data_IF_503846898008
#
_entry.id   IF_503846898008
#
_cell.length_a   1.000
_cell.length_b   1.000
_cell.length_c   1.000
_cell.angle_alpha   90.00
_cell.angle_beta   90.00
_cell.angle_gamma   90.00
#
_symmetry.space_group_name_H-M   'P 1'
#
loop_
_entity.id
_entity.type
_entity.pdbx_description
1 polymer ?
#
# COMPACT_ATOMS: atom_id res chain seq x y z
N UNK A 1 -8.52 -0.78 3.20
CA UNK A 1 -8.76 -1.32 4.04
C UNK A 1 -9.15 -3.17 3.68
N UNK A 2 -8.78 -3.99 4.49
CA UNK A 2 -9.20 -5.46 3.97
C UNK A 2 -10.60 -5.86 4.53
N UNK A 3 -12.07 -5.78 4.44
CA UNK A 3 -13.08 -6.60 5.01
C UNK A 3 -12.56 -8.10 5.28
N UNK A 4 -13.70 -8.41 6.51
CA UNK A 4 -13.26 -9.20 6.95
C UNK A 4 -13.94 -10.20 6.70
N UNK A 5 -13.31 -11.58 7.02
CA UNK A 5 -13.40 -12.99 6.41
C UNK A 5 -14.50 -13.70 6.63
N UNK A 6 -15.34 -13.59 7.76
CA UNK A 6 -16.47 -14.37 8.44
C UNK A 6 -17.26 -13.13 8.90
N UNK A 7 -18.63 -13.38 9.19
CA UNK A 7 -19.50 -12.82 9.59
C UNK A 7 -19.39 -12.33 11.22
N UNK A 8 -18.87 -13.56 11.83
CA UNK A 8 -18.35 -14.10 13.09
C UNK A 8 -16.92 -12.87 13.42
N UNK A 9 -16.36 -12.08 12.75
CA UNK A 9 -15.38 -11.39 12.99
C UNK A 9 -15.78 -9.96 13.19
N UNK A 10 -16.78 -9.72 13.12
CA UNK A 10 -17.48 -8.56 13.13
C UNK A 10 -17.96 -8.28 14.54
N UNK A 11 -17.92 -9.67 14.93
CA UNK A 11 -18.43 -9.77 16.64
C UNK A 11 -16.73 -9.53 17.59
N UNK A 12 -16.24 -9.46 16.90
CA UNK A 12 -14.78 -9.49 17.41
C UNK A 12 -13.75 -8.22 17.07
N UNK A 13 -14.59 -7.23 16.60
CA UNK A 13 -14.07 -6.17 15.94
C UNK A 13 -14.38 -5.04 17.38
N UNK A 14 -15.03 -5.18 18.34
CA UNK A 14 -15.48 -4.65 19.46
C UNK A 14 -14.45 -4.85 20.69
N UNK A 15 -13.99 -6.24 20.75
CA UNK A 15 -13.55 -7.42 22.18
C UNK A 15 -12.46 -7.25 21.75
N UNK A 16 -12.15 -7.75 20.77
CA UNK A 16 -11.03 -8.67 20.29
C UNK A 16 -10.09 -8.55 19.29
N UNK A 17 -10.20 -6.60 18.80
CA UNK A 17 -9.71 -6.89 16.89
C UNK A 17 -8.49 -7.06 16.37
N UNK A 18 -7.95 -7.95 17.47
CA UNK A 18 -6.66 -8.88 17.10
C UNK A 18 -6.84 -9.84 16.14
N UNK A 19 -8.28 -10.74 16.89
CA UNK A 19 -8.51 -11.86 16.33
C UNK A 19 -9.25 -12.03 15.07
N UNK A 20 -9.43 -10.55 14.10
CA UNK A 20 -10.48 -10.42 13.39
C UNK A 20 -9.21 -10.80 12.08
N UNK A 21 -10.26 -12.08 11.43
CA UNK A 21 -9.67 -12.05 10.07
C UNK A 21 -9.83 -11.42 8.68
N UNK A 22 -9.19 -10.91 8.01
CA UNK A 22 -8.93 -10.03 7.26
C UNK A 22 -9.36 -10.75 6.19
N UNK A 23 -10.12 -10.64 4.71
CA UNK A 23 -10.34 -11.07 3.50
C UNK A 23 -8.99 -10.74 2.30
N UNK A 24 -8.01 -11.39 2.76
CA UNK A 24 -7.06 -11.12 2.16
C UNK A 24 -6.15 -11.99 1.96
N UNK A 25 -5.72 -12.27 0.89
CA UNK A 25 -5.02 -12.97 0.23
C UNK A 25 -3.38 -13.11 -0.41
N UNK A 26 -2.59 -13.76 -0.22
CA UNK A 26 -1.24 -13.87 -1.09
C UNK A 26 -0.52 -14.70 -1.92
N UNK A 27 -0.13 -14.68 -2.96
CA UNK A 27 0.59 -15.84 -3.58
C UNK A 27 2.04 -16.00 -3.42
N UNK A 28 2.57 -17.05 -2.80
CA UNK A 28 3.65 -17.26 -2.25
C UNK A 28 4.22 -18.44 -3.21
N UNK A 29 5.36 -18.62 -4.11
CA UNK A 29 6.20 -19.86 -4.12
C UNK A 29 7.27 -20.22 -4.32
N UNK A 30 8.13 -21.13 -3.87
CA UNK A 30 8.98 -21.50 -3.19
C UNK A 30 9.46 -20.60 -2.30
N UNK A 31 8.69 -20.36 -1.04
CA UNK A 31 8.45 -19.68 -0.07
C UNK A 31 8.88 -17.78 -0.38
N UNK A 32 8.64 -17.26 -1.64
CA UNK A 32 8.83 -16.20 -1.72
C UNK A 32 7.69 -15.37 -2.05
N UNK A 33 6.49 -14.35 -1.52
CA UNK A 33 5.82 -13.81 -1.44
C UNK A 33 5.87 -13.09 -3.20
N UNK A 34 5.44 -13.41 -4.35
CA UNK A 34 5.16 -13.21 -5.40
C UNK A 34 4.02 -11.78 -5.47
N UNK A 35 2.67 -11.96 -4.69
CA UNK A 35 1.81 -10.67 -5.10
C UNK A 35 0.75 -11.10 -3.68
N UNK A 36 -0.11 -10.04 -3.60
CA UNK A 36 -0.95 -10.76 -2.80
C UNK A 36 -2.05 -9.24 -3.06
N UNK A 37 -3.31 -9.18 -2.56
CA UNK A 37 -4.11 -8.78 -2.57
C UNK A 37 -5.59 -8.73 -1.58
N UNK A 38 -6.54 -8.56 -1.63
CA UNK A 38 -7.74 -8.45 -0.85
C UNK A 38 -9.39 -8.53 -2.01
N UNK A 39 -10.52 -8.80 -0.73
CA UNK A 39 -11.56 -8.34 -1.44
C UNK A 39 -11.04 -6.80 -0.24
N UNK A 40 -12.28 -5.49 -0.69
CA UNK A 40 -11.97 -4.54 -0.32
C UNK A 40 -13.43 -4.24 0.56
N UNK A 41 -13.31 -2.95 1.12
CA UNK A 41 -14.41 -2.88 2.11
C UNK A 41 -15.25 -1.60 1.22
N UNK A 42 -16.44 -1.61 0.68
CA UNK A 42 -17.51 -0.78 0.13
C UNK A 42 -18.50 -0.23 1.19
N UNK A 43 -18.80 -0.92 2.35
CA UNK A 43 -19.75 -0.53 3.04
C UNK A 43 -18.91 0.95 3.92
N UNK A 44 -19.96 1.88 3.91
CA UNK A 44 -19.58 2.93 4.37
C UNK A 44 -19.04 2.92 6.04
N UNK A 45 -20.60 2.26 6.87
CA UNK A 45 -20.27 2.18 8.45
C UNK A 45 -19.15 1.58 8.63
N UNK A 46 -18.90 0.41 7.93
CA UNK A 46 -17.32 -1.01 8.07
C UNK A 46 -16.03 0.01 7.70
N UNK A 47 -16.33 1.47 7.04
CA UNK A 47 -15.08 1.79 6.51
C UNK A 47 -14.84 2.85 8.04
N UNK A 48 -15.83 3.47 8.21
CA UNK A 48 -16.28 4.67 9.13
C UNK A 48 -15.48 3.85 10.68
N UNK A 49 -15.57 2.42 10.90
CA UNK A 49 -15.89 1.49 12.14
C UNK A 49 -14.13 1.74 11.85
N UNK A 50 -13.05 1.17 10.85
CA UNK A 50 -12.28 1.09 10.69
C UNK A 50 -11.00 1.93 10.91
N UNK A 51 -11.72 3.08 10.12
CA UNK A 51 -10.91 4.60 10.46
C UNK A 51 -10.63 5.01 12.18
N UNK A 52 -11.73 4.30 12.87
CA UNK A 52 -11.58 5.04 14.61
C UNK A 52 -10.49 3.42 14.85
N UNK A 53 -10.67 2.73 14.36
CA UNK A 53 -10.07 1.24 15.03
C UNK A 53 -8.29 1.33 14.49
N UNK A 54 -8.04 2.36 13.77
CA UNK A 54 -6.48 2.32 13.48
C UNK A 54 -6.11 3.95 14.01
N UNK A 55 -7.47 4.51 14.87
CA UNK A 55 -7.05 5.87 15.50
C UNK A 55 -6.85 7.30 14.89
N UNK A 56 -7.87 7.27 13.67
CA UNK A 56 -7.86 8.35 13.10
C UNK A 56 -9.62 8.91 13.50
N UNK A 57 -9.46 10.10 13.65
CA UNK A 57 -10.33 10.80 13.93
C UNK A 57 -11.35 11.64 12.86
N UNK A 58 -12.93 11.97 12.59
CA UNK A 58 -13.65 11.73 11.62
C UNK A 58 -12.83 12.95 10.77
N UNK A 59 -12.38 14.03 10.69
CA UNK A 59 -11.72 14.90 10.38
C UNK A 59 -10.49 14.80 9.63
N UNK A 60 -9.77 13.69 10.13
CA UNK A 60 -8.53 13.32 9.81
C UNK A 60 -8.88 12.18 8.47
N UNK A 61 -9.97 11.32 8.81
CA UNK A 61 -10.40 9.92 7.70
C UNK A 61 -11.13 11.24 6.67
N UNK A 62 -11.63 12.27 6.96
CA UNK A 62 -12.29 12.86 5.88
C UNK A 62 -11.50 13.83 4.95
N UNK A 63 -10.20 14.38 5.56
CA UNK A 63 -9.17 15.26 5.24
C UNK A 63 -8.04 14.51 3.62
N UNK A 64 -8.29 13.47 4.31
CA UNK A 64 -6.74 12.24 3.63
C UNK A 64 -7.98 11.52 2.58
N UNK A 65 -9.14 10.60 3.16
CA UNK A 65 -10.00 9.95 2.07
C UNK A 65 -11.46 10.19 1.71
N UNK A 66 -11.45 11.64 2.15
CA UNK A 66 -13.09 12.05 2.15
C UNK A 66 -13.67 12.16 0.17
N UNK A 67 -12.38 12.26 -0.33
CA UNK A 67 -12.75 12.23 -2.21
C UNK A 67 -13.34 10.92 -2.21
N UNK A 68 -12.46 9.63 -1.69
CA UNK A 68 -12.71 8.36 -1.42
C UNK A 68 -14.21 7.89 -0.97
N UNK A 69 -14.66 8.23 -0.11
CA UNK A 69 -15.67 8.11 0.92
C UNK A 69 -16.87 8.65 0.10
N UNK A 70 -16.73 9.89 -0.33
CA UNK A 70 -17.77 10.65 -1.21
C UNK A 70 -18.27 9.86 -2.79
N UNK A 71 -17.08 9.72 -3.24
CA UNK A 71 -17.31 8.11 -4.28
C UNK A 71 -18.10 7.32 -3.95
N UNK A 72 -18.11 6.62 -3.02
CA UNK A 72 -18.72 5.99 -2.72
C UNK A 72 -20.14 5.68 -1.92
N UNK A 73 -20.51 6.69 -1.59
CA UNK A 73 -22.02 7.20 -1.86
C UNK A 73 -22.59 6.88 -2.58
N UNK A 74 -22.01 7.06 -4.13
CA UNK A 74 -22.48 6.83 -5.48
C UNK A 74 -22.82 5.05 -5.58
N UNK A 75 -22.71 4.57 -4.83
CA UNK A 75 -22.76 3.35 -4.96
C UNK A 75 -21.45 2.45 -5.19
N UNK A 76 -20.44 1.57 -4.94
CA UNK A 76 -19.41 1.01 -4.74
C UNK A 76 -19.65 -0.53 -4.63
N UNK A 77 -19.66 -1.12 -5.65
CA UNK A 77 -19.47 -2.78 -5.80
C UNK A 77 -18.67 -3.58 -5.21
N UNK A 78 -18.75 -4.44 -4.47
CA UNK A 78 -17.80 -5.23 -4.05
C UNK A 78 -17.05 -5.62 -4.82
N UNK A 79 -15.92 -5.51 -4.58
CA UNK A 79 -14.44 -5.35 -5.28
C UNK A 79 -13.72 -5.71 -4.81
N UNK A 80 -12.31 -6.07 -5.20
CA UNK A 80 -11.01 -6.65 -4.73
C UNK A 80 -9.50 -6.90 -6.00
N UNK A 81 -8.62 -7.31 -6.08
CA UNK A 81 -7.81 -7.06 -6.44
C UNK A 81 -6.69 -8.29 -5.92
N UNK A 82 -5.54 -7.94 -6.92
CA UNK A 82 -4.62 -8.74 -6.66
C UNK A 82 -3.21 -8.17 -7.69
N UNK A 83 -2.55 -7.62 -6.98
CA UNK A 83 -1.12 -7.27 -7.80
C UNK A 83 -0.18 -8.06 -7.53
N UNK A 84 0.81 -8.30 -8.75
CA UNK A 84 2.34 -9.03 -8.33
C UNK A 84 3.27 -7.87 -8.75
N UNK A 85 4.31 -8.75 -7.57
CA UNK A 85 5.67 -8.15 -7.89
C UNK A 85 6.58 -8.33 -9.36
N UNK A 86 6.14 -7.72 -10.30
CA UNK A 86 7.07 -8.04 -11.85
C UNK A 86 7.86 -8.84 -11.24
N UNK A 87 9.12 -8.06 -11.36
CA UNK A 87 10.30 -8.33 -10.88
C UNK A 87 10.72 -9.35 -10.20
N UNK A 88 9.87 -9.60 -9.06
CA UNK A 88 10.01 -10.72 -8.16
C UNK A 88 9.56 -12.07 -8.68
N UNK A 89 8.67 -12.16 -9.90
CA UNK A 89 7.93 -13.33 -10.58
C UNK A 89 8.99 -13.62 -11.84
N UNK A 90 9.73 -12.50 -12.18
CA UNK A 90 10.76 -13.26 -13.44
C UNK A 90 11.70 -13.75 -12.69
N UNK A 91 12.48 -13.44 -11.53
CA UNK A 91 13.75 -13.19 -11.13
C UNK A 91 13.04 -15.04 -9.98
N UNK A 92 12.32 -14.89 -9.78
CA UNK A 92 11.96 -16.61 -9.07
C UNK A 92 11.61 -17.82 -10.45
N UNK A 93 11.17 -17.24 -11.36
CA UNK A 93 10.61 -18.04 -12.26
C UNK A 93 12.25 -18.47 -12.72
N UNK A 94 13.33 -17.39 -12.97
CA UNK A 94 14.58 -17.19 -13.35
C UNK A 94 15.36 -18.33 -12.43
N UNK A 95 15.09 -18.81 -11.15
CA UNK A 95 16.04 -19.30 -10.35
C UNK A 95 16.80 -18.43 -9.62
N UNK A 96 16.78 -17.45 -9.16
CA UNK A 96 17.44 -16.41 -8.50
C UNK A 96 16.69 -15.82 -7.33
N UNK A 97 17.35 -15.34 -6.55
CA UNK A 97 17.14 -15.21 -5.26
C UNK A 97 17.42 -13.96 -4.91
N UNK A 98 17.69 -12.72 -5.93
CA UNK A 98 18.24 -11.86 -6.15
C UNK A 98 17.53 -10.89 -7.35
N UNK A 99 16.58 -9.96 -7.08
CA UNK A 99 15.92 -9.57 -8.18
C UNK A 99 17.28 -8.41 -9.02
N UNK A 100 18.27 -8.33 -8.37
CA UNK A 100 19.07 -7.00 -9.49
C UNK A 100 19.18 -7.49 -10.74
N UNK A 101 19.34 -8.81 -11.01
CA UNK A 101 19.57 -9.37 -12.25
C UNK A 101 18.61 -9.28 -13.65
N UNK A 102 17.50 -8.55 -12.94
CA UNK A 102 16.43 -8.50 -13.41
C UNK A 102 15.41 -7.25 -13.62
N UNK A 103 16.04 -6.75 -12.86
CA UNK A 103 15.56 -4.71 -13.07
C UNK A 103 16.19 -4.07 -14.23
N UNK A 104 15.73 -3.30 -14.76
CA UNK A 104 16.97 -2.78 -15.63
C UNK A 104 18.05 -1.35 -15.04
N UNK A 105 16.99 -1.05 -13.81
CA UNK A 105 18.50 0.04 -13.34
C UNK A 105 18.52 -0.54 -11.90
N UNK A 106 19.12 -1.37 -11.06
CA UNK A 106 19.15 -1.64 -9.99
C UNK A 106 20.33 -0.60 -9.12
N UNK A 107 19.28 -0.42 -7.83
CA UNK A 107 20.39 0.59 -7.10
C UNK A 107 21.56 -0.06 -6.28
N UNK A 108 22.56 0.67 -6.52
CA UNK A 108 24.11 0.34 -5.43
C UNK A 108 24.05 -0.03 -3.89
N UNK A 109 24.50 -0.22 -3.11
CA UNK A 109 24.57 -0.65 -1.74
C UNK A 109 24.22 0.87 -1.00
N UNK A 110 24.46 1.79 -1.78
CA UNK A 110 24.41 3.15 -0.99
C UNK A 110 22.89 4.07 -1.69
N UNK A 111 22.08 3.23 -2.22
CA UNK A 111 20.69 3.55 -2.80
C UNK A 111 21.15 4.40 -4.17
N UNK A 112 21.95 4.68 -4.81
CA UNK A 112 22.05 5.10 -5.89
C UNK A 112 21.69 4.45 -6.96
N UNK A 113 21.14 4.95 -7.85
CA UNK A 113 21.23 4.47 -9.45
C UNK A 113 22.13 5.13 -10.23
N UNK A 114 23.00 4.29 -10.64
CA UNK A 114 24.35 4.42 -11.44
C UNK A 114 24.09 5.00 -12.87
N UNK A 115 23.30 4.22 -13.46
CA UNK A 115 22.93 4.53 -14.58
C UNK A 115 22.54 5.73 -14.84
N UNK A 116 21.01 6.39 -14.02
CA UNK A 116 20.74 7.90 -14.34
C UNK A 116 21.45 8.97 -13.49
N UNK A 117 22.56 8.50 -12.68
CA UNK A 117 23.00 9.31 -11.57
C UNK A 117 22.21 9.84 -10.59
N UNK A 118 21.03 8.86 -10.53
CA UNK A 118 20.32 9.60 -9.29
C UNK A 118 20.26 8.87 -7.76
N UNK A 119 20.24 9.69 -6.67
CA UNK A 119 19.35 11.10 -6.69
C UNK A 119 20.81 12.07 -6.75
N UNK A 120 19.87 13.29 -7.81
CA UNK A 120 21.06 14.41 -8.23
C UNK A 120 20.25 15.25 -7.22
N UNK A 121 21.15 16.45 -7.11
CA UNK A 121 21.07 18.07 -6.29
C UNK A 121 19.76 18.33 -7.47
N UNK A 122 18.30 19.38 -6.89
CA UNK A 122 17.47 20.24 -7.41
C UNK A 122 18.09 21.55 -7.43
N UNK A 123 17.37 22.30 -8.80
CA UNK A 123 17.85 23.44 -9.22
C UNK A 123 17.25 24.45 -8.10
N UNK A 124 18.09 25.46 -7.63
CA UNK A 124 17.76 26.24 -7.00
C UNK A 124 16.09 26.95 -7.31
N UNK A 125 16.13 27.15 -8.53
CA UNK A 125 14.88 27.75 -9.09
C UNK A 125 13.83 27.12 -8.67
N UNK A 126 14.29 25.27 -8.90
CA UNK A 126 12.92 25.12 -8.46
C UNK A 126 12.25 24.92 -7.54
N UNK A 127 13.41 24.42 -6.23
CA UNK A 127 13.50 24.80 -4.95
C UNK A 127 12.18 26.27 -4.34
N UNK A 128 12.72 27.08 -5.13
CA UNK A 128 12.03 28.93 -4.99
C UNK A 128 11.00 28.98 -5.19
N UNK A 129 10.44 28.09 -6.40
CA UNK A 129 9.02 27.77 -7.27
C UNK A 129 7.94 27.29 -6.47
N UNK A 130 8.79 26.25 -5.35
CA UNK A 130 8.02 25.83 -4.50
C UNK A 130 8.26 26.24 -3.27
N UNK A 131 8.66 27.21 -2.99
CA UNK A 131 8.80 28.01 -1.52
C UNK A 131 9.45 26.76 -0.87
N UNK A 132 10.59 26.07 -1.10
CA UNK A 132 10.88 24.78 -0.50
C UNK A 132 12.53 24.98 -0.08
N UNK A 133 13.34 25.11 1.26
CA UNK A 133 14.60 25.23 1.72
C UNK A 133 15.18 24.24 2.27
N UNK A 134 16.19 23.98 1.42
CA UNK A 134 17.24 22.90 2.28
C UNK A 134 18.15 23.44 3.42
N UNK A 135 17.54 22.34 4.95
CA UNK A 135 17.90 22.71 5.83
C UNK A 135 19.14 21.95 5.70
N UNK A 136 20.11 22.75 6.05
CA UNK A 136 21.62 21.63 6.26
C UNK A 136 21.41 21.77 8.33
N UNK A 137 21.62 20.28 8.30
CA UNK A 137 21.87 19.89 10.07
C UNK A 137 23.43 19.95 10.32
#
# INVERSE_FOLDING_TARGET
>A
MKPFLKPEDFALIDTDPGKVRANAYDLAMNGVELGGGSIRIYDRALQERMFELLGFTPEEAQKQFGFLLKAFEYGAPPHGGLAFGLDRLVATMGGSDSIRDYIAFPKNNKGRDVMIDAPSTLDDKQLQELAIQVSTL
#
